data_IF_956613186119
#
_entry.id   IF_956613186119
#
_cell.length_a   1.000
_cell.length_b   1.000
_cell.length_c   1.000
_cell.angle_alpha   90.00
_cell.angle_beta   90.00
_cell.angle_gamma   90.00
#
_symmetry.space_group_name_H-M   'P 1'
#
loop_
_entity.id
_entity.type
_entity.pdbx_description
1 polymer ?
#
# COMPACT_ATOMS: atom_id res chain seq x y z
N UNK A 1 6.36 -12.78 18.02
CA UNK A 1 5.86 -13.28 17.07
C UNK A 1 5.38 -11.81 16.61
N UNK A 2 6.16 -11.13 15.26
CA UNK A 2 5.87 -10.16 14.56
C UNK A 2 5.24 -10.46 13.85
N UNK A 3 3.47 -9.76 13.86
CA UNK A 3 2.08 -9.83 13.37
C UNK A 3 2.83 -9.11 12.11
N UNK A 4 2.43 -10.13 11.17
CA UNK A 4 2.77 -9.44 9.65
C UNK A 4 1.46 -8.50 9.32
N UNK A 5 1.79 -7.46 9.66
CA UNK A 5 0.74 -6.50 9.11
C UNK A 5 0.29 -6.68 7.65
N UNK A 6 -0.95 -6.99 7.38
CA UNK A 6 -1.78 -7.47 6.50
C UNK A 6 -2.05 -6.36 5.40
N UNK A 7 -2.07 -5.50 4.61
CA UNK A 7 -2.45 -4.28 3.87
C UNK A 7 -3.60 -4.59 3.90
N UNK A 8 -4.22 -6.03 3.18
CA UNK A 8 -5.50 -6.39 2.79
C UNK A 8 -6.25 -6.02 4.48
N UNK A 9 -5.93 -5.94 5.30
CA UNK A 9 -6.75 -6.19 6.59
C UNK A 9 -6.37 -4.74 7.17
N UNK A 10 -5.71 -3.95 6.10
CA UNK A 10 -5.50 -2.43 6.95
C UNK A 10 -6.67 -1.17 6.37
N UNK A 11 -7.30 -0.65 7.33
CA UNK A 11 -8.59 0.02 6.88
C UNK A 11 -7.85 1.81 5.92
N UNK A 12 -6.72 1.76 5.75
CA UNK A 12 -5.71 2.93 4.87
C UNK A 12 -5.86 2.36 3.53
N UNK A 13 -5.94 0.92 3.44
CA UNK A 13 -5.63 0.76 1.86
C UNK A 13 -6.94 0.55 0.93
N UNK A 14 -6.84 0.78 -0.30
CA UNK A 14 -7.56 1.59 -1.31
C UNK A 14 -7.60 1.16 -2.52
N UNK A 15 -8.93 0.36 -2.93
CA UNK A 15 -9.06 -0.20 -4.30
C UNK A 15 -9.53 1.11 -5.24
N UNK A 16 -8.95 1.58 -5.59
CA UNK A 16 -9.22 2.42 -7.30
C UNK A 16 -9.42 1.74 -8.53
N UNK A 17 -10.80 1.69 -8.99
CA UNK A 17 -10.91 1.03 -10.22
C UNK A 17 -11.52 1.89 -11.24
N UNK A 18 -10.88 2.28 -12.18
CA UNK A 18 -11.51 3.12 -12.98
C UNK A 18 -12.63 2.16 -14.13
N UNK A 19 -13.35 3.25 -14.37
CA UNK A 19 -14.79 2.88 -15.10
C UNK A 19 -13.93 2.06 -16.88
N UNK A 20 -14.05 0.99 -16.97
CA UNK A 20 -13.42 0.08 -18.22
C UNK A 20 -11.91 -0.52 -18.05
N UNK A 21 -11.59 -0.55 -16.90
CA UNK A 21 -10.56 -1.37 -16.52
C UNK A 21 -10.84 -2.40 -16.09
N UNK A 22 -10.02 -3.67 -16.55
CA UNK A 22 -10.01 -5.16 -15.83
C UNK A 22 -9.18 -5.56 -14.91
N UNK A 23 -8.72 -4.68 -14.23
CA UNK A 23 -7.75 -4.49 -13.24
C UNK A 23 -8.39 -3.35 -12.01
N UNK A 24 -8.30 -3.23 -10.93
CA UNK A 24 -8.28 -2.34 -9.87
C UNK A 24 -6.63 -1.73 -9.55
N UNK A 25 -6.56 -0.93 -9.12
CA UNK A 25 -5.18 -0.64 -8.55
C UNK A 25 -5.30 -0.26 -7.25
N UNK A 26 -4.08 -0.58 -6.21
CA UNK A 26 -4.57 -0.46 -4.92
C UNK A 26 -3.29 0.31 -4.16
N UNK A 27 -3.96 1.33 -3.54
CA UNK A 27 -3.01 2.33 -2.78
C UNK A 27 -3.38 2.40 -1.47
N UNK A 28 -2.07 2.84 -1.00
CA UNK A 28 -2.02 3.20 1.23
C UNK A 28 -2.57 4.65 1.20
N UNK A 29 -3.62 5.02 1.79
CA UNK A 29 -3.73 6.56 2.04
C UNK A 29 -3.45 6.84 3.48
N UNK A 30 -2.46 6.09 4.13
CA UNK A 30 -2.26 6.33 5.65
C UNK A 30 -2.08 7.81 5.58
N UNK A 31 -2.71 8.43 6.88
CA UNK A 31 -2.18 10.07 7.45
C UNK A 31 -1.04 10.39 7.37
N UNK A 32 0.29 9.32 7.62
CA UNK A 32 1.54 9.56 7.40
C UNK A 32 2.29 9.37 5.83
N UNK A 33 1.53 10.87 5.04
CA UNK A 33 2.22 10.78 3.99
C UNK A 33 3.33 10.92 3.59
N UNK A 34 3.97 11.92 4.74
CA UNK A 34 5.07 12.65 4.49
C UNK A 34 6.28 11.71 4.83
N UNK A 35 5.75 10.64 5.68
CA UNK A 35 6.94 9.36 5.73
C UNK A 35 7.08 8.35 4.59
N UNK A 36 5.54 8.28 4.24
CA UNK A 36 6.14 7.68 2.87
C UNK A 36 6.52 8.44 1.59
N UNK A 37 6.36 9.72 1.42
CA UNK A 37 7.21 10.28 0.43
C UNK A 37 8.69 10.50 0.83
N UNK A 38 8.72 10.74 1.76
CA UNK A 38 10.32 10.67 2.39
C UNK A 38 11.34 9.50 1.87
N UNK A 39 10.76 8.21 2.66
CA UNK A 39 11.15 6.87 1.91
C UNK A 39 10.78 6.99 0.32
N UNK A 40 9.90 6.96 -0.44
CA UNK A 40 10.15 7.23 -1.66
C UNK A 40 11.00 7.68 -2.31
N UNK A 41 11.36 8.98 -1.72
CA UNK A 41 12.25 9.70 -2.50
C UNK A 41 13.88 9.33 -2.42
N UNK A 42 14.21 8.84 -0.93
CA UNK A 42 15.38 8.46 -0.16
C UNK A 42 15.80 7.13 -0.94
N UNK A 43 14.78 6.31 -1.32
CA UNK A 43 14.87 4.99 -1.88
C UNK A 43 14.79 5.45 -3.81
N UNK A 44 14.45 6.46 -4.22
CA UNK A 44 14.41 6.68 -5.62
C UNK A 44 13.04 5.99 -6.19
N UNK A 45 11.94 5.87 -5.53
CA UNK A 45 11.04 5.10 -5.89
C UNK A 45 10.09 5.71 -6.75
N UNK A 46 9.40 5.54 -8.00
CA UNK A 46 9.25 6.22 -9.01
C UNK A 46 7.52 5.78 -9.35
N UNK A 47 6.86 5.24 -8.57
CA UNK A 47 5.65 4.73 -8.30
C UNK A 47 4.75 5.94 -7.79
N UNK A 48 4.07 6.14 -8.11
CA UNK A 48 2.62 6.88 -6.67
C UNK A 48 2.90 6.57 -5.47
N UNK A 49 3.31 7.82 -4.80
CA UNK A 49 3.14 7.65 -3.58
C UNK A 49 2.37 6.16 -2.45
N UNK A 50 2.38 5.78 -1.85
CA UNK A 50 1.65 4.51 -1.37
C UNK A 50 0.91 3.72 -2.00
N UNK A 51 1.73 3.43 -3.26
CA UNK A 51 1.65 2.40 -4.52
C UNK A 51 1.41 0.65 -4.08
N UNK A 52 0.57 0.32 -3.48
CA UNK A 52 1.07 -1.36 -3.84
C UNK A 52 0.65 -2.06 -4.76
N UNK A 53 0.35 -2.30 -5.87
CA UNK A 53 -0.23 -2.89 -6.60
C UNK A 53 -1.26 -2.68 -7.81
N UNK A 54 -1.37 -3.55 -8.80
CA UNK A 54 -2.49 -3.78 -9.60
C UNK A 54 -3.03 -5.22 -9.28
N UNK A 55 -4.47 -5.22 -8.53
CA UNK A 55 -5.22 -6.67 -8.08
C UNK A 55 -5.03 -7.38 -9.29
N UNK A 56 -5.50 -8.27 -9.23
CA UNK A 56 -5.94 -9.72 -9.77
C UNK A 56 -7.55 -9.20 -11.01
N UNK A 57 -7.20 -9.45 -12.61
CA UNK A 57 -8.45 -9.30 -13.54
C UNK A 57 -9.64 -9.88 -12.59
N UNK A 58 -10.88 -8.97 -12.42
CA UNK A 58 -12.07 -8.73 -12.10
C UNK A 58 -12.22 -9.35 -10.31
N UNK A 59 -10.77 -9.11 -9.15
CA UNK A 59 -10.91 -9.66 -8.06
C UNK A 59 -10.62 -8.25 -7.38
N UNK A 60 -10.82 -8.21 -6.06
CA UNK A 60 -10.99 -7.61 -5.55
C UNK A 60 -9.79 -7.73 -4.26
N UNK A 61 -8.61 -8.72 -4.55
CA UNK A 61 -7.90 -8.96 -3.60
C UNK A 61 -6.61 -8.40 -3.27
N UNK A 62 -6.26 -7.78 -2.54
CA UNK A 62 -4.93 -7.00 -2.36
C UNK A 62 -3.64 -7.32 -3.43
N UNK A 63 -2.73 -7.05 -3.73
CA UNK A 63 -2.11 -7.76 -4.82
C UNK A 63 -0.61 -8.29 -3.66
N UNK A 64 -0.69 -7.58 -2.83
CA UNK A 64 0.43 -7.87 -1.72
C UNK A 64 -0.26 -8.47 -0.36
N UNK A 65 0.82 -9.41 -0.17
CA UNK A 65 0.22 -10.72 0.92
C UNK A 65 1.01 -10.02 2.33
N UNK A 66 2.10 -9.19 2.23
CA UNK A 66 2.03 -8.08 3.22
C UNK A 66 2.65 -6.78 3.45
N UNK A 67 2.32 -6.05 4.28
CA UNK A 67 3.47 -4.75 4.35
C UNK A 67 4.64 -4.44 3.73
N UNK A 68 4.21 -3.36 3.09
CA UNK A 68 5.77 -3.00 2.36
C UNK A 68 6.97 -2.47 3.72
N UNK A 69 8.23 -2.11 3.11
CA UNK A 69 8.91 -1.80 4.13
C UNK A 69 8.52 -0.55 4.20
N UNK A 70 8.13 -0.01 3.31
CA UNK A 70 7.64 1.58 3.69
C UNK A 70 6.54 2.32 4.47
N UNK A 71 5.83 0.94 5.01
CA UNK A 71 4.65 1.01 5.54
C UNK A 71 4.71 1.73 7.29
N UNK A 72 4.12 2.53 7.42
CA UNK A 72 4.36 3.62 8.93
C UNK A 72 3.63 2.57 10.29
N UNK A 73 3.17 2.22 9.57
CA UNK A 73 2.82 0.43 10.80
C UNK A 73 3.93 -0.35 10.88
N UNK A 74 4.65 -0.14 9.79
CA UNK A 74 5.60 -1.70 9.89
C UNK A 74 7.13 -0.73 10.70
N UNK A 75 6.86 0.29 10.41
CA UNK A 75 8.33 1.00 10.90
C UNK A 75 8.08 2.11 12.19
N UNK A 76 6.66 2.39 12.48
CA UNK A 76 6.35 2.17 13.53
C UNK A 76 5.50 1.56 14.61
N UNK A 77 5.83 0.23 14.93
CA UNK A 77 5.86 -0.33 16.08
C UNK A 77 6.42 0.05 17.21
N UNK A 78 6.44 1.44 17.41
CA UNK A 78 6.85 2.27 19.03
C UNK A 78 5.80 3.46 18.59
N UNK A 79 4.52 2.95 19.17
CA UNK A 79 4.24 3.47 20.24
C UNK A 79 2.94 2.44 21.02
#
# INVERSE_FOLDING_TARGET
MTDKIRCADCEYCKEFRKTGNIRSDFTCEHPDKEYIRKYFKEHKIQKMEGFLGFGTRYSREVPIKTSPAWCPKKVGGKT
#
